data_IF_247279917931
#
_entry.id   IF_247279917931
#
_cell.length_a   1.000
_cell.length_b   1.000
_cell.length_c   1.000
_cell.angle_alpha   90.00
_cell.angle_beta   90.00
_cell.angle_gamma   90.00
#
_symmetry.space_group_name_H-M   'P 1'
#
loop_
_entity.id
_entity.type
_entity.pdbx_description
1 polymer ?
#
# COMPACT_ATOMS: atom_id res chain seq x y z
N UNK A 1 -21.27 10.47 -8.84
CA UNK A 1 -20.36 11.12 -8.77
C UNK A 1 -19.53 10.59 -7.57
N UNK A 2 -18.17 10.99 -7.85
CA UNK A 2 -16.98 10.83 -6.94
C UNK A 2 -16.95 12.13 -6.00
N UNK A 3 -17.50 12.32 -4.67
CA UNK A 3 -16.81 13.56 -4.22
C UNK A 3 -15.62 14.14 -3.65
N UNK A 4 -15.56 15.24 -3.69
CA UNK A 4 -13.99 16.12 -3.81
C UNK A 4 -13.12 15.46 -2.68
N UNK A 5 -14.34 15.14 -1.45
CA UNK A 5 -13.55 14.65 -0.39
C UNK A 5 -12.38 13.40 -0.73
N UNK A 6 -13.51 12.54 -1.00
CA UNK A 6 -12.26 11.25 -1.17
C UNK A 6 -11.24 11.69 -2.26
N UNK A 7 -11.73 12.31 -3.26
CA UNK A 7 -10.32 12.60 -4.47
C UNK A 7 -9.23 13.02 -3.43
N UNK A 8 -9.41 14.30 -2.47
CA UNK A 8 -8.39 14.79 -1.84
C UNK A 8 -7.82 13.86 -0.74
N UNK A 9 -8.75 13.04 -0.21
CA UNK A 9 -8.32 11.84 0.46
C UNK A 9 -7.37 10.65 -0.12
N UNK A 10 -7.71 10.44 -1.57
CA UNK A 10 -6.91 9.82 -2.40
C UNK A 10 -5.24 9.96 -2.82
N UNK A 11 -5.35 11.46 -3.09
CA UNK A 11 -4.32 12.58 -2.75
C UNK A 11 -3.95 12.55 -1.80
N UNK A 12 -4.10 12.43 -0.94
CA UNK A 12 -2.77 12.86 0.69
C UNK A 12 -2.24 11.31 0.46
N UNK A 13 -3.20 9.80 0.61
CA UNK A 13 -2.67 8.42 0.36
C UNK A 13 -1.69 8.59 -0.34
N UNK A 14 -1.16 9.29 -1.57
CA UNK A 14 0.12 8.96 -1.75
C UNK A 14 1.06 9.40 -1.65
N UNK A 15 1.01 10.72 -1.08
CA UNK A 15 2.48 11.24 -0.07
C UNK A 15 2.46 10.13 0.99
N UNK A 16 1.55 9.72 2.31
CA UNK A 16 1.48 9.09 2.99
C UNK A 16 2.16 7.53 2.35
N UNK A 17 1.94 7.05 1.75
CA UNK A 17 2.45 5.89 1.08
C UNK A 17 4.24 6.22 0.63
N UNK A 18 4.30 7.29 -0.13
CA UNK A 18 5.58 7.50 -0.33
C UNK A 18 6.05 7.39 0.91
N UNK A 19 5.88 8.27 2.26
CA UNK A 19 6.63 8.69 3.34
C UNK A 19 6.81 7.55 4.39
N UNK A 20 5.76 6.49 3.85
CA UNK A 20 6.08 4.84 4.87
C UNK A 20 6.49 4.57 4.42
N UNK A 21 6.62 4.09 2.62
CA UNK A 21 7.78 3.34 1.81
C UNK A 21 9.40 3.82 1.79
N UNK A 22 9.61 5.11 2.33
CA UNK A 22 10.79 5.41 2.39
C UNK A 22 10.91 5.55 4.08
N UNK A 23 10.40 5.54 4.87
CA UNK A 23 10.89 4.87 6.36
C UNK A 23 11.04 3.47 6.37
N UNK A 24 10.74 2.22 5.99
CA UNK A 24 10.53 1.31 5.53
C UNK A 24 11.96 1.01 4.59
N UNK A 25 12.29 1.40 3.56
CA UNK A 25 13.35 1.81 3.06
C UNK A 25 14.87 1.93 3.97
N UNK A 26 14.74 3.44 4.66
CA UNK A 26 15.63 3.21 5.65
C UNK A 26 16.10 3.34 6.51
N UNK A 27 15.10 2.25 7.06
CA UNK A 27 15.11 1.52 8.53
C UNK A 27 15.36 0.07 8.12
N UNK A 28 15.64 -0.53 6.84
CA UNK A 28 16.13 -1.50 6.57
C UNK A 28 14.92 -2.69 6.83
N UNK A 29 13.90 -2.71 6.88
CA UNK A 29 12.44 -3.49 6.65
C UNK A 29 11.87 -4.67 6.46
N UNK A 30 12.77 -4.42 4.95
CA UNK A 30 12.97 -5.72 4.23
C UNK A 30 14.13 -6.91 4.64
N UNK A 31 14.86 -6.48 5.51
CA UNK A 31 15.76 -7.23 6.24
C UNK A 31 15.20 -8.13 7.63
N UNK A 32 14.20 -7.45 8.11
CA UNK A 32 14.08 -7.36 9.53
C UNK A 32 12.43 -8.02 9.27
N UNK A 33 11.75 -7.84 8.44
CA UNK A 33 10.68 -8.73 8.24
C UNK A 33 10.50 -9.86 7.77
N UNK A 34 9.80 -11.09 8.41
CA UNK A 34 10.40 -12.23 8.27
C UNK A 34 9.55 -12.51 6.69
N UNK A 35 8.63 -12.25 6.29
CA UNK A 35 7.77 -12.14 4.89
C UNK A 35 8.27 -11.30 4.19
N UNK A 36 9.02 -10.50 4.31
CA UNK A 36 9.62 -9.46 2.80
C UNK A 36 11.09 -10.39 2.81
N UNK A 37 11.62 -10.77 4.07
CA UNK A 37 12.91 -11.38 3.49
C UNK A 37 12.70 -12.27 2.89
N UNK A 38 11.66 -13.38 3.12
CA UNK A 38 11.52 -14.34 2.34
C UNK A 38 11.39 -14.32 1.06
N UNK A 39 10.23 -13.67 0.85
CA UNK A 39 10.13 -12.80 -0.59
C UNK A 39 11.01 -12.16 -1.31
N UNK A 40 11.94 -11.51 -1.08
CA UNK A 40 12.92 -11.00 -1.78
C UNK A 40 14.39 -11.58 -1.78
N UNK A 41 14.77 -12.65 -0.60
CA UNK A 41 16.37 -13.04 -0.74
C UNK A 41 16.39 -14.03 -2.16
N UNK A 42 15.18 -13.97 -2.74
CA UNK A 42 15.42 -14.83 -4.57
C UNK A 42 16.64 -13.63 -5.34
N UNK A 43 16.58 -12.22 -4.78
CA UNK A 43 16.88 -10.90 -5.25
C UNK A 43 18.51 -10.99 -4.74
N UNK A 44 18.94 -11.63 -3.57
CA UNK A 44 20.25 -11.52 -3.21
C UNK A 44 21.48 -12.38 -3.95
N UNK A 45 21.21 -12.85 -4.95
CA UNK A 45 22.17 -13.99 -6.26
C UNK A 45 22.55 -13.25 -7.45
N UNK A 46 21.07 -11.62 -7.14
CA UNK A 46 21.05 -11.25 -8.75
C UNK A 46 22.12 -9.53 -8.78
N UNK A 47 22.34 -9.69 -9.90
CA UNK A 47 23.10 -8.51 -10.27
C UNK A 47 22.10 -6.95 -10.29
N UNK A 48 22.22 -6.18 -9.80
CA UNK A 48 21.26 -4.83 -9.45
C UNK A 48 20.71 -4.50 -10.68
N UNK A 49 21.15 -4.47 -12.07
CA UNK A 49 20.70 -4.99 -13.33
C UNK A 49 19.39 -5.77 -13.41
N UNK A 50 19.64 -7.20 -13.11
CA UNK A 50 19.11 -8.00 -13.07
C UNK A 50 17.43 -8.02 -12.59
N UNK A 51 17.87 -8.10 -11.29
CA UNK A 51 16.60 -7.30 -10.14
C UNK A 51 16.00 -6.30 -10.29
N UNK A 52 16.47 -4.99 -11.17
CA UNK A 52 15.99 -4.17 -11.16
C UNK A 52 14.95 -4.61 -12.95
N UNK A 53 15.22 -5.01 -13.53
CA UNK A 53 14.93 -5.62 -14.82
C UNK A 53 13.82 -6.55 -14.61
N UNK A 54 13.76 -7.62 -13.46
CA UNK A 54 13.00 -7.88 -13.11
C UNK A 54 11.94 -7.61 -12.40
N UNK A 55 12.01 -7.27 -11.49
CA UNK A 55 11.09 -5.56 -10.83
C UNK A 55 9.99 -4.85 -12.01
N UNK A 56 10.86 -4.15 -13.26
CA UNK A 56 10.28 -3.86 -14.03
C UNK A 56 9.22 -3.97 -14.80
N UNK A 57 9.78 -5.87 -15.48
CA UNK A 57 8.75 -6.68 -16.02
C UNK A 57 7.71 -6.99 -15.08
N UNK A 58 7.92 -7.61 -13.71
CA UNK A 58 6.67 -7.65 -12.96
C UNK A 58 5.67 -6.46 -13.12
N UNK A 59 6.13 -5.38 -12.54
CA UNK A 59 5.04 -3.99 -12.57
C UNK A 59 4.56 -3.74 -13.94
N UNK A 60 4.96 -3.75 -15.14
CA UNK A 60 4.68 -4.23 -16.11
C UNK A 60 3.51 -5.05 -16.77
N UNK A 61 3.32 -6.34 -15.91
CA UNK A 61 2.60 -7.54 -16.07
C UNK A 61 1.66 -6.79 -15.20
N UNK A 62 1.90 -6.76 -14.19
CA UNK A 62 0.69 -6.58 -13.06
C UNK A 62 -0.15 -4.82 -13.65
N UNK A 63 0.13 -3.86 -14.08
CA UNK A 63 -0.19 -2.88 -15.00
C UNK A 63 -1.09 -3.40 -15.94
N UNK A 64 -1.14 -4.56 -17.05
CA UNK A 64 -1.22 -4.99 -17.94
C UNK A 64 -2.79 -6.00 -17.62
N UNK A 65 -2.57 -6.52 -16.17
CA UNK A 65 -3.54 -7.38 -15.65
C UNK A 65 -4.65 -6.03 -15.08
N UNK A 66 -4.17 -5.00 -14.45
CA UNK A 66 -5.17 -4.34 -14.19
C UNK A 66 -5.79 -3.36 -15.07
N UNK A 67 -4.99 -3.19 -16.42
CA UNK A 67 -5.95 -2.59 -17.30
C UNK A 67 -7.22 -3.39 -17.80
N UNK A 68 -6.48 -4.40 -18.06
CA UNK A 68 -7.48 -5.57 -18.76
C UNK A 68 -8.88 -5.52 -17.61
N UNK A 69 -8.66 -5.55 -16.19
CA UNK A 69 -9.45 -6.01 -15.60
C UNK A 69 -10.14 -4.64 -15.38
N UNK A 70 -9.61 -3.24 -15.81
CA UNK A 70 -10.47 -2.45 -16.00
C UNK A 70 -11.62 -1.89 -16.98
N UNK A 71 -10.95 -2.49 -18.32
CA UNK A 71 -11.61 -2.82 -19.52
C UNK A 71 -12.86 -3.38 -19.14
N UNK A 72 -13.21 -4.05 -18.59
CA UNK A 72 -14.39 -5.29 -18.25
C UNK A 72 -14.80 -4.87 -17.44
N UNK A 73 -14.68 -4.31 -16.33
CA UNK A 73 -15.98 -3.55 -15.31
C UNK A 73 -16.49 -2.20 -14.97
N UNK A 74 -17.40 -1.87 -15.29
CA UNK A 74 -18.10 -0.81 -15.26
C UNK A 74 -17.76 0.27 -13.83
N UNK A 75 -17.60 -0.64 -12.70
CA UNK A 75 -17.01 -0.21 -11.39
C UNK A 75 -15.79 -0.04 -11.06
N UNK A 76 -14.88 -0.25 -11.81
CA UNK A 76 -13.67 -0.18 -11.81
C UNK A 76 -13.27 0.96 -10.83
N UNK A 77 -13.24 2.06 -10.73
CA UNK A 77 -13.17 3.07 -10.28
C UNK A 77 -13.31 3.34 -8.45
N UNK A 78 -14.57 2.36 -8.60
CA UNK A 78 -14.66 2.08 -6.86
C UNK A 78 -13.83 1.49 -6.12
N UNK A 79 -13.57 0.20 -7.21
CA UNK A 79 -12.23 -0.87 -6.77
C UNK A 79 -10.60 -0.29 -6.86
N UNK A 80 -10.46 0.47 -7.64
CA UNK A 80 -9.56 1.48 -7.66
C UNK A 80 -9.37 2.83 -6.06
N UNK A 81 -10.35 3.30 -5.57
CA UNK A 81 -10.75 3.99 -4.29
C UNK A 81 -10.46 3.37 -3.42
N UNK A 82 -10.67 1.62 -3.42
CA UNK A 82 -10.66 0.71 -2.19
C UNK A 82 -8.71 0.44 -2.42
N UNK A 83 -8.29 0.65 -3.03
CA UNK A 83 -6.72 -0.09 -2.67
C UNK A 83 -6.10 0.81 -1.55
N UNK A 84 -6.45 2.07 -1.45
CA UNK A 84 -5.68 2.62 -0.38
C UNK A 84 -6.23 2.65 0.63
N UNK A 85 -7.20 2.34 0.98
CA UNK A 85 -7.97 2.04 2.19
C UNK A 85 -7.45 0.33 3.25
N UNK A 86 -7.03 -0.67 1.88
CA UNK A 86 -6.86 -1.74 2.17
C UNK A 86 -5.66 -1.74 2.88
N UNK A 87 -4.63 -1.11 1.75
CA UNK A 87 -3.59 -1.05 2.46
C UNK A 87 -3.17 -0.08 4.00
N UNK A 88 -3.96 0.73 3.70
CA UNK A 88 -3.88 1.40 5.37
C UNK A 88 -4.21 0.53 6.34
N UNK A 89 -5.06 -0.46 5.89
CA UNK A 89 -5.67 -1.77 6.86
C UNK A 89 -4.49 -2.65 7.25
N UNK A 90 -3.42 -3.20 6.14
CA UNK A 90 -2.61 -4.22 6.29
C UNK A 90 -1.36 -3.50 7.30
N UNK A 91 -1.08 -2.41 6.74
CA UNK A 91 0.32 -1.51 7.58
C UNK A 91 -0.06 -1.41 9.31
N UNK A 92 -1.32 -1.81 9.84
CA UNK A 92 -1.23 -2.21 11.06
C UNK A 92 -0.30 -3.04 11.61
N UNK A 93 0.15 -3.83 10.49
CA UNK A 93 1.28 -4.91 11.06
C UNK A 93 2.23 -4.46 11.66
N UNK A 94 2.92 -3.08 11.19
CA UNK A 94 3.97 -2.66 11.61
C UNK A 94 3.65 -2.22 13.19
N UNK A 95 2.45 -1.72 13.51
CA UNK A 95 2.33 -1.31 15.12
C UNK A 95 2.00 -2.45 15.97
N UNK A 96 1.58 -3.50 15.39
CA UNK A 96 1.54 -4.93 16.18
C UNK A 96 2.64 -5.42 16.23
N UNK A 97 3.61 -5.53 15.57
CA UNK A 97 5.19 -5.71 15.55
C UNK A 97 5.83 -4.73 16.72
N UNK A 98 5.51 -3.59 16.45
CA UNK A 98 6.31 -2.27 16.84
C UNK A 98 5.95 -3.03 19.09
N UNK A 99 4.41 -3.37 19.04
CA UNK A 99 3.80 -3.72 20.57
C UNK A 99 4.50 -4.98 20.53
N UNK A 100 4.74 -6.16 20.06
CA UNK A 100 5.40 -7.25 20.68
C UNK A 100 6.82 -7.06 21.00
N UNK A 101 7.79 -6.22 19.97
CA UNK A 101 8.98 -5.91 20.13
C UNK A 101 9.26 -4.77 21.26
N UNK A 102 8.07 -4.58 21.80
CA UNK A 102 7.94 -3.57 23.19
C UNK A 102 9.18 -2.23 22.72
N UNK A 103 9.21 -1.78 21.55
CA UNK A 103 9.69 -0.79 20.96
C UNK A 103 9.40 -0.15 19.67
N UNK A 104 10.63 0.52 18.96
CA UNK A 104 10.67 0.90 17.69
C UNK A 104 10.41 -0.54 16.57
N UNK A 105 9.80 -0.45 15.68
CA UNK A 105 9.95 -1.51 14.63
C UNK A 105 9.76 -0.40 12.86
N UNK A 106 10.36 -1.11 11.99
CA UNK A 106 10.59 -0.44 10.90
C UNK A 106 9.50 0.36 10.27
N UNK A 107 8.93 1.35 9.57
CA UNK A 107 7.74 1.63 9.53
C UNK A 107 6.73 2.04 10.15
N UNK A 108 6.82 1.69 11.50
CA UNK A 108 5.44 1.83 12.62
C UNK A 108 5.05 3.10 12.90
N UNK A 109 6.13 4.36 12.63
CA UNK A 109 5.78 5.81 12.86
C UNK A 109 4.36 5.98 11.94
N UNK A 110 5.41 6.31 10.42
CA UNK A 110 4.04 6.44 9.93
C UNK A 110 2.82 5.62 9.43
N UNK A 111 2.99 3.83 9.70
CA UNK A 111 1.83 3.23 9.99
C UNK A 111 0.52 3.86 10.90
N UNK A 112 1.51 4.32 11.93
CA UNK A 112 0.48 4.91 12.73
C UNK A 112 -0.31 6.18 11.87
N UNK A 113 0.26 6.86 11.34
CA UNK A 113 -0.64 8.43 10.75
C UNK A 113 -1.65 7.59 9.91
N UNK A 114 -1.02 6.60 8.76
CA UNK A 114 -1.77 5.59 7.90
C UNK A 114 -2.65 4.95 8.99
N UNK A 115 -2.99 4.71 9.72
CA UNK A 115 -3.53 4.09 10.60
C UNK A 115 -5.30 5.35 11.19
N UNK A 116 -4.41 6.12 11.52
CA UNK A 116 -5.76 7.32 11.39
C UNK A 116 -6.13 7.93 10.24
N UNK A 117 -5.38 8.04 9.15
CA UNK A 117 -6.13 8.37 7.87
C UNK A 117 -6.63 7.23 7.41
N UNK A 118 -6.58 6.14 7.77
CA UNK A 118 -7.00 4.63 7.07
C UNK A 118 -8.68 4.94 7.64
N UNK A 119 -8.84 5.32 8.72
CA UNK A 119 -10.13 5.70 9.64
C UNK A 119 -10.85 6.59 8.79
N UNK A 120 -10.89 8.06 8.58
CA UNK A 120 -11.31 8.46 7.82
C UNK A 120 -11.42 8.23 6.30
N UNK A 121 -10.70 7.73 5.82
CA UNK A 121 -10.74 6.98 4.08
C UNK A 121 -11.91 6.24 4.27
N UNK A 122 -11.93 5.14 5.24
CA UNK A 122 -12.81 4.28 5.45
C UNK A 122 -14.03 4.39 4.69
N UNK A 123 -14.51 5.93 6.47
CA UNK A 123 -15.81 6.34 6.25
C UNK A 123 -15.99 7.18 5.42
N UNK A 124 -15.77 7.61 4.15
CA UNK A 124 -15.54 8.49 3.39
C UNK A 124 -16.03 7.30 2.21
N UNK A 125 -15.41 6.39 1.92
CA UNK A 125 -15.72 5.16 1.23
C UNK A 125 -16.59 4.39 1.32
N UNK A 126 -17.19 4.13 2.39
CA UNK A 126 -17.97 3.89 2.85
C UNK A 126 -19.51 4.17 2.12
N UNK A 127 -19.53 5.24 2.56
CA UNK A 127 -20.88 6.43 2.42
C UNK A 127 -20.65 6.12 0.48
N UNK A 128 -19.70 6.26 -0.30
CA UNK A 128 -19.56 6.25 -1.50
C UNK A 128 -20.49 4.86 -1.83
N UNK A 129 -20.23 3.65 -1.00
CA UNK A 129 -20.62 2.71 -1.73
C UNK A 129 -22.49 2.49 -1.42
N UNK A 130 -21.87 2.67 -0.38
CA UNK A 130 -23.75 3.38 -0.02
C UNK A 130 -24.97 4.13 -0.96
N UNK A 131 -24.15 4.98 -1.50
CA UNK A 131 -24.76 5.80 -2.23
C UNK A 131 -24.74 5.61 -4.15
N UNK A 132 -24.42 4.45 -4.17
CA UNK A 132 -24.41 3.37 -4.85
C UNK A 132 -25.80 2.48 -5.40
N UNK A 133 -26.40 1.99 -3.63
CA UNK A 133 -27.22 0.64 -4.11
C UNK A 133 -28.72 2.05 -4.04
#
# INVERSE_FOLDING_TARGET
MISKKIQNLFLISIFLFIAHGLEEYFTGFYNVDSLFYFAFRHFENMSVFQAAFLVFQIMLWVLLVISYLLIFKKNWLSALLTIPAIVSTVEIHHLIKAVIHQGYYPGSVTAFVLFIFGFFYWKELIKLYKAKK
#
